data_IF_946055499208
#
_entry.id   IF_946055499208
#
_cell.length_a   1.000
_cell.length_b   1.000
_cell.length_c   1.000
_cell.angle_alpha   90.00
_cell.angle_beta   90.00
_cell.angle_gamma   90.00
#
_symmetry.space_group_name_H-M   'P 1'
#
loop_
_entity.id
_entity.type
_entity.pdbx_description
1 polymer ?
#
# COMPACT_ATOMS: atom_id res chain seq x y z
N UNK A 1 -14.02 -36.58 -25.16
CA UNK A 1 -15.52 -35.58 -24.81
C UNK A 1 -16.18 -36.26 -23.40
N UNK A 2 -16.33 -37.40 -22.81
CA UNK A 2 -17.01 -38.27 -22.26
C UNK A 2 -16.42 -37.78 -20.92
N UNK A 3 -15.03 -37.73 -21.11
CA UNK A 3 -14.51 -37.39 -19.55
C UNK A 3 -14.88 -36.11 -19.11
N UNK A 4 -14.73 -34.78 -20.10
CA UNK A 4 -15.17 -33.30 -19.86
C UNK A 4 -16.79 -33.48 -19.80
N UNK A 5 -17.95 -34.18 -20.18
CA UNK A 5 -18.97 -34.72 -19.92
C UNK A 5 -19.47 -35.27 -18.16
N UNK A 6 -18.39 -36.06 -18.35
CA UNK A 6 -18.40 -36.69 -16.46
C UNK A 6 -18.01 -35.69 -15.77
N UNK A 7 -17.00 -34.81 -15.70
CA UNK A 7 -16.49 -33.20 -14.99
C UNK A 7 -17.97 -32.38 -14.86
N UNK A 8 -18.07 -32.18 -16.10
CA UNK A 8 -19.06 -31.08 -16.25
C UNK A 8 -20.52 -31.27 -15.30
N UNK A 9 -20.77 -32.70 -15.39
CA UNK A 9 -21.65 -33.39 -14.99
C UNK A 9 -21.80 -33.70 -13.14
N UNK A 10 -20.37 -33.38 -12.49
CA UNK A 10 -20.36 -33.79 -11.05
C UNK A 10 -20.28 -32.22 -10.64
N UNK A 11 -19.38 -30.93 -11.50
CA UNK A 11 -19.58 -29.58 -11.18
C UNK A 11 -21.24 -29.08 -10.47
N UNK A 12 -22.45 -29.75 -11.95
CA UNK A 12 -23.58 -28.96 -11.91
C UNK A 12 -23.65 -29.67 -10.64
N UNK A 13 -24.05 -31.37 -10.42
CA UNK A 13 -23.96 -32.06 -8.83
C UNK A 13 -23.66 -30.98 -7.76
N UNK A 14 -22.21 -30.64 -7.66
CA UNK A 14 -21.62 -29.77 -6.68
C UNK A 14 -22.25 -28.57 -6.64
N UNK A 15 -22.83 -28.25 -7.81
CA UNK A 15 -23.09 -26.53 -7.52
C UNK A 15 -24.31 -26.74 -6.93
N UNK A 16 -25.38 -27.55 -7.71
CA UNK A 16 -26.51 -28.12 -6.97
C UNK A 16 -27.17 -28.44 -5.13
N UNK A 17 -26.14 -29.01 -5.12
CA UNK A 17 -25.69 -29.52 -3.25
C UNK A 17 -25.42 -28.50 -2.34
N UNK A 18 -24.65 -27.54 -2.93
CA UNK A 18 -24.16 -25.71 -2.03
C UNK A 18 -25.13 -24.56 -2.61
N UNK A 19 -26.40 -25.20 -3.16
CA UNK A 19 -27.43 -24.32 -3.53
C UNK A 19 -27.06 -23.24 -4.30
N UNK A 20 -25.92 -23.60 -5.55
CA UNK A 20 -25.21 -21.79 -5.78
C UNK A 20 -25.52 -22.61 -7.49
N UNK A 21 -25.99 -21.45 -8.21
CA UNK A 21 -25.83 -22.12 -9.33
C UNK A 21 -24.51 -21.67 -10.40
N UNK A 22 -24.55 -22.22 -11.18
CA UNK A 22 -23.21 -22.07 -12.24
C UNK A 22 -23.01 -20.82 -12.53
N UNK A 23 -24.30 -19.99 -13.13
CA UNK A 23 -24.19 -18.78 -13.51
C UNK A 23 -23.70 -17.74 -12.01
N UNK A 24 -24.04 -17.71 -11.19
CA UNK A 24 -23.40 -17.12 -9.99
C UNK A 24 -22.37 -17.64 -9.56
N UNK A 25 -21.97 -18.98 -9.63
CA UNK A 25 -20.56 -19.25 -9.46
C UNK A 25 -19.65 -18.28 -10.66
N UNK A 26 -19.82 -18.67 -11.81
CA UNK A 26 -19.08 -17.46 -12.85
C UNK A 26 -19.38 -16.05 -12.53
N UNK A 27 -20.18 -15.47 -12.64
CA UNK A 27 -20.17 -13.84 -12.13
C UNK A 27 -19.29 -13.55 -10.56
N UNK A 28 -19.31 -14.39 -9.57
CA UNK A 28 -18.93 -14.32 -8.91
C UNK A 28 -17.20 -14.36 -8.93
N UNK A 29 -17.13 -15.14 -9.78
CA UNK A 29 -15.71 -15.50 -10.28
C UNK A 29 -14.53 -14.17 -11.42
N UNK A 30 -15.61 -13.94 -12.31
CA UNK A 30 -16.02 -12.80 -12.94
C UNK A 30 -15.32 -11.77 -12.59
N UNK A 31 -15.98 -11.10 -11.44
CA UNK A 31 -16.07 -10.18 -10.35
C UNK A 31 -14.66 -10.23 -9.45
N UNK A 32 -13.86 -11.21 -9.27
CA UNK A 32 -12.67 -11.38 -8.30
C UNK A 32 -11.89 -11.06 -9.61
N UNK A 33 -11.84 -11.46 -10.49
CA UNK A 33 -11.01 -11.40 -11.88
C UNK A 33 -10.73 -9.82 -12.39
N UNK A 34 -11.84 -9.43 -12.55
CA UNK A 34 -12.43 -8.14 -12.93
C UNK A 34 -11.02 -7.48 -11.60
N UNK A 35 -11.44 -7.40 -10.39
CA UNK A 35 -10.98 -6.56 -9.30
C UNK A 35 -9.32 -6.97 -8.97
N UNK A 36 -8.56 -7.81 -9.99
CA UNK A 36 -7.22 -8.30 -9.99
C UNK A 36 -7.04 -7.65 -11.16
N UNK A 37 -7.22 -7.97 -12.66
CA UNK A 37 -7.20 -7.81 -13.63
C UNK A 37 -8.40 -6.94 -14.59
N UNK A 38 -8.66 -5.95 -14.07
CA UNK A 38 -9.94 -5.06 -15.21
C UNK A 38 -9.39 -5.17 -16.52
N UNK A 39 -10.44 -4.84 -17.65
CA UNK A 39 -10.01 -4.49 -18.71
C UNK A 39 -9.59 -2.29 -19.23
N UNK A 40 -10.24 -2.15 -18.10
CA UNK A 40 -9.95 -1.16 -18.01
C UNK A 40 -9.55 -0.53 -16.78
N UNK A 41 -8.36 0.16 -16.21
CA UNK A 41 -7.83 0.90 -15.14
C UNK A 41 -8.49 2.06 -14.04
N UNK A 42 -9.64 1.72 -13.78
CA UNK A 42 -10.16 3.00 -12.98
C UNK A 42 -9.78 2.94 -11.38
N UNK A 43 -9.08 4.22 -10.78
CA UNK A 43 -8.87 4.57 -9.53
C UNK A 43 -9.81 5.01 -8.88
N UNK A 44 -10.47 4.58 -7.80
CA UNK A 44 -11.68 5.18 -6.96
C UNK A 44 -10.77 7.25 -6.50
N UNK A 45 -11.63 8.15 -6.52
CA UNK A 45 -11.17 9.72 -6.27
C UNK A 45 -10.63 9.53 -5.13
N UNK A 46 -9.74 10.40 -4.82
CA UNK A 46 -8.78 10.58 -3.67
C UNK A 46 -10.19 11.15 -2.51
N UNK A 47 -9.74 10.38 -1.35
CA UNK A 47 -10.65 10.15 -0.28
C UNK A 47 -10.56 11.89 0.31
N UNK A 48 -9.63 12.49 0.11
CA UNK A 48 -9.74 13.54 0.31
C UNK A 48 -10.30 14.85 -0.43
N UNK A 49 -10.78 14.97 -1.74
CA UNK A 49 -11.20 15.87 -2.51
C UNK A 49 -12.16 17.16 -2.35
N UNK A 50 -13.21 16.23 -1.01
CA UNK A 50 -14.38 16.94 -0.68
C UNK A 50 -13.94 18.08 0.43
N UNK A 51 -13.22 17.92 1.04
CA UNK A 51 -12.41 18.36 2.22
C UNK A 51 -11.81 19.65 2.23
N UNK A 52 -11.51 20.29 2.75
CA UNK A 52 -10.62 21.67 3.29
C UNK A 52 -9.36 21.63 2.21
N UNK A 53 -8.55 22.63 1.66
CA UNK A 53 -7.17 22.06 1.28
C UNK A 53 -6.31 22.08 2.58
N UNK A 54 -6.69 22.54 3.67
CA UNK A 54 -5.49 22.40 4.48
C UNK A 54 -6.04 21.50 5.51
N UNK A 55 -6.74 20.05 4.72
CA UNK A 55 -6.94 18.76 5.53
C UNK A 55 -6.00 17.82 4.58
N UNK A 56 -6.24 18.52 3.14
CA UNK A 56 -6.19 17.69 1.81
C UNK A 56 -4.30 17.33 2.10
N UNK A 57 -4.24 15.78 1.73
CA UNK A 57 -2.66 15.56 0.94
C UNK A 57 -2.38 16.36 -0.13
N UNK A 58 -0.84 16.87 0.31
CA UNK A 58 -0.36 17.65 -1.17
C UNK A 58 -0.46 16.74 -2.16
N UNK A 59 -0.98 17.17 -3.71
CA UNK A 59 -1.11 16.80 -4.29
C UNK A 59 0.49 16.10 -5.30
N UNK A 60 1.06 17.16 -5.06
CA UNK A 60 2.35 16.27 -4.68
C UNK A 60 3.66 16.73 -4.06
N UNK A 61 4.50 15.78 -3.57
CA UNK A 61 5.37 15.61 -2.64
C UNK A 61 7.04 15.35 -3.32
N UNK A 62 7.69 15.92 -2.66
CA UNK A 62 8.91 15.38 -2.26
C UNK A 62 9.65 15.27 -0.94
N UNK A 63 10.16 14.02 -0.92
CA UNK A 63 10.92 13.75 0.27
C UNK A 63 12.13 13.23 0.11
N UNK A 64 12.90 14.07 0.70
CA UNK A 64 14.27 13.01 0.91
C UNK A 64 14.46 12.72 2.22
N UNK A 65 14.97 11.22 1.81
CA UNK A 65 15.33 10.31 3.03
C UNK A 65 16.74 10.00 3.01
N UNK A 66 17.35 9.64 4.57
CA UNK A 66 18.95 8.94 4.16
C UNK A 66 19.33 8.67 5.68
N UNK A 67 20.11 7.63 5.52
CA UNK A 67 20.79 7.09 6.85
C UNK A 67 21.71 7.95 7.41
N UNK A 68 22.05 8.22 8.96
CA UNK A 68 22.96 9.02 9.46
C UNK A 68 23.20 8.14 10.56
N UNK A 69 24.50 8.06 10.90
CA UNK A 69 25.38 7.72 12.29
C UNK A 69 25.65 8.40 12.98
N UNK A 70 25.07 8.10 14.13
CA UNK A 70 25.06 8.75 15.70
C UNK A 70 26.45 8.25 16.58
N UNK A 71 26.45 8.74 17.80
CA UNK A 71 27.00 7.70 18.69
C UNK A 71 27.01 6.67 19.14
N UNK A 72 28.11 5.92 19.14
CA UNK A 72 28.18 4.57 19.71
C UNK A 72 27.56 3.99 18.14
N UNK A 73 27.86 4.43 17.34
CA UNK A 73 27.50 3.93 15.76
C UNK A 73 26.45 3.36 15.03
N UNK A 74 25.30 3.63 15.98
CA UNK A 74 24.10 3.28 15.34
C UNK A 74 23.18 4.46 14.37
N UNK A 75 22.84 3.48 13.73
CA UNK A 75 22.24 3.85 12.44
C UNK A 75 20.56 4.17 12.42
N UNK A 76 20.54 5.17 12.21
CA UNK A 76 19.10 5.95 11.93
C UNK A 76 18.90 6.93 10.59
N UNK A 77 17.60 6.49 10.11
CA UNK A 77 16.78 7.28 9.25
C UNK A 77 16.63 8.55 9.13
N UNK A 78 16.31 9.50 8.56
CA UNK A 78 16.10 11.10 9.16
C UNK A 78 15.37 11.11 7.74
N UNK A 79 14.30 12.16 7.56
CA UNK A 79 13.21 12.16 6.78
C UNK A 79 12.93 13.84 6.50
N UNK A 80 13.27 14.28 5.06
CA UNK A 80 12.80 15.82 4.92
C UNK A 80 12.06 16.50 4.28
N UNK A 81 10.98 17.26 4.01
CA UNK A 81 10.32 17.45 2.93
C UNK A 81 10.46 18.95 2.80
N UNK A 82 10.42 19.40 1.49
CA UNK A 82 11.07 20.76 1.14
C UNK A 82 11.84 21.73 2.23
N UNK A 83 13.12 20.46 2.34
CA UNK A 83 14.54 21.50 3.42
C UNK A 83 14.05 21.58 4.73
N UNK A 84 12.42 20.76 5.43
CA UNK A 84 12.59 20.85 6.72
C UNK A 84 12.38 19.27 7.06
N UNK A 85 12.94 19.04 8.17
CA UNK A 85 12.77 17.59 8.55
C UNK A 85 11.50 17.51 9.08
N UNK A 86 11.09 16.01 8.73
CA UNK A 86 9.28 15.53 9.65
C UNK A 86 9.99 14.38 10.21
N UNK A 87 8.80 13.90 11.47
CA UNK A 87 8.92 12.91 12.08
C UNK A 87 10.03 12.64 12.39
N UNK A 88 10.41 11.69 13.06
CA UNK A 88 11.21 11.09 14.01
C UNK A 88 12.39 10.58 13.49
N UNK A 89 13.07 10.28 14.13
CA UNK A 89 14.48 9.50 14.09
C UNK A 89 14.45 7.78 13.93
N UNK A 90 14.20 6.93 12.29
CA UNK A 90 14.04 6.03 12.66
C UNK A 90 14.92 4.85 12.61
N UNK A 91 14.39 3.81 13.82
CA UNK A 91 15.49 2.58 13.45
C UNK A 91 14.79 1.86 12.82
N UNK A 92 15.51 0.46 13.10
CA UNK A 92 15.04 -1.27 12.76
C UNK A 92 13.81 -1.56 13.89
N UNK A 93 13.81 -1.03 15.01
CA UNK A 93 13.19 -1.48 16.54
C UNK A 93 13.28 -3.16 17.04
N UNK A 94 14.03 -3.99 15.90
CA UNK A 94 14.83 -4.80 15.99
C UNK A 94 15.77 -5.58 16.76
N UNK A 95 15.94 -6.76 17.59
CA UNK A 95 17.39 -7.22 17.82
C UNK A 95 18.63 -7.11 16.47
N UNK A 96 17.99 -7.89 15.27
CA UNK A 96 18.63 -8.12 14.44
C UNK A 96 18.50 -6.86 13.23
N UNK A 97 19.48 -6.08 13.22
CA UNK A 97 18.58 -4.76 12.08
C UNK A 97 18.01 -5.64 10.98
N UNK A 98 17.40 -5.43 9.92
CA UNK A 98 16.73 -5.87 8.44
C UNK A 98 16.42 -4.32 7.86
N UNK A 99 16.58 -2.76 8.07
CA UNK A 99 16.91 -2.17 7.04
C UNK A 99 15.33 -1.49 7.60
N UNK A 100 14.24 -2.31 8.52
CA UNK A 100 13.16 -1.39 8.86
C UNK A 100 13.22 -0.09 9.03
N UNK A 101 13.90 0.12 9.35
CA UNK A 101 14.20 1.94 9.25
C UNK A 101 13.76 3.00 7.91
N UNK A 102 13.67 2.21 6.85
CA UNK A 102 13.32 2.67 5.49
C UNK A 102 11.87 2.19 5.11
N UNK A 103 11.22 1.97 6.36
CA UNK A 103 9.80 1.25 5.82
C UNK A 103 8.90 2.51 6.01
N UNK A 104 8.53 3.88 5.96
CA UNK A 104 8.06 5.01 5.56
C UNK A 104 8.07 5.03 3.94
N UNK A 105 9.07 4.45 2.98
CA UNK A 105 8.70 4.51 2.25
C UNK A 105 7.58 3.49 1.28
N UNK A 106 7.09 2.58 2.34
CA UNK A 106 5.41 2.30 1.86
C UNK A 106 4.47 3.14 2.31
N UNK A 107 4.20 4.33 3.32
CA UNK A 107 3.17 5.00 3.59
C UNK A 107 3.47 6.22 2.35
N UNK A 108 4.47 6.17 2.30
CA UNK A 108 4.31 6.67 1.00
C UNK A 108 3.74 6.66 -0.21
N UNK A 109 4.22 5.51 -0.43
CA UNK A 109 3.30 4.74 -1.58
C UNK A 109 2.00 4.62 -1.72
N UNK A 110 1.68 3.89 -0.36
CA UNK A 110 0.12 4.04 0.23
C UNK A 110 -0.76 5.71 -0.32
N UNK A 111 -0.11 6.59 0.14
CA UNK A 111 -0.09 7.89 0.29
C UNK A 111 -0.36 8.01 -1.45
N UNK A 112 0.46 7.97 -2.40
CA UNK A 112 0.92 8.55 -3.35
C UNK A 112 -0.45 7.14 -4.60
N UNK A 113 -0.41 6.15 -4.17
CA UNK A 113 -0.93 5.42 -5.26
C UNK A 113 -2.54 5.10 -4.66
N UNK A 114 -2.86 4.82 -3.89
CA UNK A 114 -3.94 4.68 -3.17
C UNK A 114 -5.26 6.05 -2.56
N UNK A 115 -3.91 6.88 -2.43
CA UNK A 115 -4.39 8.37 -1.60
C UNK A 115 -5.09 7.87 -0.47
N UNK A 116 -4.27 7.22 0.09
CA UNK A 116 -5.09 6.99 1.38
C UNK A 116 -3.28 6.61 2.33
N UNK A 117 -3.31 7.11 3.55
CA UNK A 117 -2.27 6.92 4.40
C UNK A 117 -2.37 7.81 6.06
N UNK A 118 -3.48 7.56 6.95
CA UNK A 118 -3.38 7.59 7.72
C UNK A 118 -1.93 8.50 8.98
N UNK A 119 -1.01 7.53 8.52
CA UNK A 119 0.19 7.79 9.00
C UNK A 119 0.98 8.92 8.58
N UNK A 120 0.81 8.98 7.12
CA UNK A 120 1.68 10.42 6.33
C UNK A 120 0.55 11.97 6.94
N UNK A 121 -1.10 11.00 6.78
CA UNK A 121 -1.95 12.75 7.33
C UNK A 121 -1.30 12.99 8.61
N UNK A 122 -0.93 12.23 9.79
CA UNK A 122 -0.56 12.48 10.97
C UNK A 122 0.62 12.57 11.12
N UNK A 123 1.47 12.72 10.95
CA UNK A 123 3.01 13.39 10.17
C UNK A 123 2.75 14.51 9.40
N UNK A 124 2.46 14.70 8.64
CA UNK A 124 2.22 16.25 8.38
C UNK A 124 1.08 17.39 8.73
N UNK A 125 0.29 16.46 9.58
CA UNK A 125 -0.98 17.08 10.69
C UNK A 125 -2.15 17.85 9.89
N UNK A 126 -2.39 16.73 9.18
CA UNK A 126 -3.27 17.00 7.98
C UNK A 126 -4.72 15.95 7.98
N UNK A 127 -5.08 15.57 9.33
CA UNK A 127 -6.17 14.60 9.40
C UNK A 127 -7.24 15.54 9.61
N UNK A 128 -8.80 15.29 9.21
CA UNK A 128 -9.88 15.34 8.34
C UNK A 128 -10.48 16.13 9.50
N UNK A 129 -9.99 16.72 10.65
CA UNK A 129 -10.79 17.44 11.45
C UNK A 129 -12.41 18.16 11.35
N UNK A 130 -12.70 18.68 10.07
CA UNK A 130 -13.72 19.16 10.14
C UNK A 130 -14.91 18.68 9.41
N UNK A 131 -14.58 17.15 9.53
CA UNK A 131 -15.89 15.90 9.61
C UNK A 131 -15.10 14.81 10.99
N UNK A 132 -15.99 15.08 12.39
CA UNK A 132 -15.38 13.94 13.10
C UNK A 132 -15.16 12.91 13.25
N UNK A 133 -16.16 12.65 12.23
CA UNK A 133 -16.15 10.43 12.39
C UNK A 133 -14.99 10.45 11.56
N UNK A 134 -14.73 11.22 10.21
CA UNK A 134 -13.53 10.60 9.69
C UNK A 134 -12.22 10.89 10.23
N UNK A 135 -12.27 12.20 10.69
CA UNK A 135 -10.83 12.09 11.82
C UNK A 135 -10.73 11.21 13.07
N UNK A 136 -11.88 10.90 13.39
CA UNK A 136 -12.01 9.52 14.60
C UNK A 136 -11.56 8.22 13.70
N UNK A 137 -12.41 7.66 12.82
CA UNK A 137 -12.73 6.81 12.15
C UNK A 137 -11.73 6.16 11.08
N UNK A 138 -11.05 7.29 9.95
CA UNK A 138 -10.19 6.91 8.92
C UNK A 138 -9.55 7.70 9.47
N UNK A 139 -8.74 8.66 10.46
CA UNK A 139 -7.46 9.54 10.40
C UNK A 139 -7.07 9.10 12.12
N UNK A 140 -7.72 8.51 12.77
CA UNK A 140 -7.72 8.37 14.02
C UNK A 140 -6.74 7.53 14.39
N UNK A 141 -6.29 7.03 15.48
CA UNK A 141 -4.75 6.16 16.05
C UNK A 141 -5.02 4.74 15.61
N UNK A 142 -6.41 4.23 15.65
CA UNK A 142 -6.38 2.92 14.94
C UNK A 142 -6.73 2.44 13.69
N UNK A 143 -6.55 3.34 12.64
CA UNK A 143 -6.33 3.60 11.68
C UNK A 143 -4.84 3.38 10.92
N UNK A 144 -4.32 4.39 11.96
CA UNK A 144 -2.50 4.44 11.93
C UNK A 144 -2.13 2.96 12.19
N UNK A 145 -2.70 2.39 13.50
CA UNK A 145 -2.33 1.13 13.68
C UNK A 145 -2.14 0.04 12.62
N UNK A 146 -3.58 -0.08 11.70
CA UNK A 146 -3.86 -0.94 10.74
C UNK A 146 -3.15 -0.46 9.52
N UNK A 147 -2.55 0.77 9.19
CA UNK A 147 -1.77 1.11 8.26
C UNK A 147 0.00 0.52 8.39
N UNK A 148 0.72 0.88 10.09
CA UNK A 148 1.60 -0.09 9.99
C UNK A 148 1.45 -1.45 9.78
N UNK A 149 0.45 -2.21 10.59
CA UNK A 149 0.14 -3.81 10.65
C UNK A 149 0.23 -3.94 8.83
N UNK A 150 -0.64 -3.35 8.34
CA UNK A 150 -0.05 -3.94 6.70
C UNK A 150 1.55 -3.31 5.80
N UNK A 151 2.09 -2.22 6.86
CA UNK A 151 3.48 -2.25 6.03
C UNK A 151 4.29 -3.45 6.66
N UNK A 152 4.25 -3.26 7.82
CA UNK A 152 4.87 -4.93 8.43
C UNK A 152 4.58 -6.01 8.31
N UNK A 153 3.35 -6.62 7.67
CA UNK A 153 2.93 -7.57 6.58
C UNK A 153 3.49 -7.88 5.75
N UNK A 154 3.40 -6.70 4.77
CA UNK A 154 3.68 -6.50 3.42
C UNK A 154 5.42 -6.55 3.43
N UNK A 155 5.97 -6.28 4.77
CA UNK A 155 7.67 -6.28 4.54
C UNK A 155 7.70 -7.81 4.59
N UNK A 156 7.27 -8.61 6.20
CA UNK A 156 7.35 -9.66 5.95
C UNK A 156 7.54 -11.14 5.19
N UNK A 157 6.40 -10.56 4.03
CA UNK A 157 6.12 -11.41 2.83
C UNK A 157 7.47 -10.91 1.69
N UNK A 158 7.67 -9.81 1.84
CA UNK A 158 8.32 -9.39 0.85
C UNK A 158 9.51 -9.06 0.82
N UNK A 159 10.11 -9.66 2.02
CA UNK A 159 11.77 -9.86 2.52
C UNK A 159 11.91 -11.08 2.06
N UNK A 160 11.09 -12.29 2.42
CA UNK A 160 11.20 -13.57 1.60
C UNK A 160 11.08 -14.01 0.04
N UNK A 161 10.55 -12.87 -0.53
CA UNK A 161 10.67 -12.19 -1.96
C UNK A 161 11.25 -11.57 -2.53
N UNK A 162 12.58 -11.28 -1.91
CA UNK A 162 13.46 -10.63 -2.76
C UNK A 162 12.99 -9.14 -2.82
N UNK A 163 11.69 -8.72 -1.18
CA UNK A 163 11.06 -7.23 -1.84
C UNK A 163 10.54 -7.25 -3.32
N UNK A 164 9.92 -8.48 -3.98
CA UNK A 164 9.22 -8.17 -5.03
C UNK A 164 10.09 -7.99 -6.56
N UNK A 165 12.01 -7.72 -6.39
CA UNK A 165 12.65 -7.46 -7.20
C UNK A 165 11.97 -8.26 -8.96
N UNK A 166 12.00 -7.53 -9.98
CA UNK A 166 11.70 -7.83 -10.89
C UNK A 166 9.89 -7.95 -11.42
N UNK A 167 9.32 -8.36 -10.16
CA UNK A 167 7.85 -7.99 -10.56
C UNK A 167 6.97 -7.10 -10.71
N UNK A 168 6.38 -7.52 -11.49
CA UNK A 168 5.22 -6.48 -12.34
C UNK A 168 3.83 -6.47 -11.98
N UNK A 169 3.14 -5.63 -11.67
CA UNK A 169 1.81 -5.38 -12.15
C UNK A 169 0.79 -6.63 -12.56
N UNK A 170 0.36 -7.41 -11.62
CA UNK A 170 -0.38 -8.68 -12.23
C UNK A 170 0.94 -10.15 -11.91
N UNK A 171 1.95 -9.84 -11.06
CA UNK A 171 2.11 -10.88 -10.70
C UNK A 171 2.25 -11.23 -9.07
N UNK A 172 2.06 -10.82 -8.43
CA UNK A 172 2.02 -10.47 -6.70
C UNK A 172 0.56 -11.58 -6.28
N UNK A 173 0.98 -12.86 -5.76
CA UNK A 173 -0.03 -13.53 -5.10
C UNK A 173 -1.69 -13.25 -4.98
N UNK A 174 -2.73 -13.53 -5.55
CA UNK A 174 -4.12 -13.46 -4.89
C UNK A 174 -4.65 -13.26 -3.62
N UNK A 175 -3.85 -14.43 -2.99
CA UNK A 175 -4.00 -14.89 -1.37
C UNK A 175 -3.14 -13.67 -0.50
N UNK A 176 -2.22 -13.38 -0.82
CA UNK A 176 -1.52 -12.37 -0.38
C UNK A 176 -2.46 -10.90 -0.32
N UNK A 177 -2.45 -10.90 -1.47
CA UNK A 177 -3.59 -9.24 -1.55
C UNK A 177 -4.82 -9.09 -1.18
N UNK A 178 -5.20 -10.38 -0.54
CA UNK A 178 -7.09 -10.76 0.03
C UNK A 178 -6.71 -10.46 1.46
N UNK A 179 -5.26 -10.76 1.83
CA UNK A 179 -4.87 -11.01 3.38
C UNK A 179 -4.55 -9.18 3.50
N UNK A 180 -4.02 -8.20 2.47
CA UNK A 180 -4.00 -7.14 2.53
C UNK A 180 -5.26 -6.20 2.92
N UNK A 181 -6.48 -6.59 2.18
CA UNK A 181 -7.66 -6.19 2.04
C UNK A 181 -8.37 -6.18 2.96
N UNK A 182 -8.23 -7.66 3.70
CA UNK A 182 -8.48 -8.08 5.50
C UNK A 182 -8.15 -7.16 6.58
N UNK A 183 -6.84 -6.65 6.52
CA UNK A 183 -6.32 -5.68 7.52
C UNK A 183 -7.34 -4.42 7.04
N UNK A 184 -7.34 -3.66 6.19
CA UNK A 184 -8.37 -2.63 5.97
C UNK A 184 -9.89 -2.85 5.41
N UNK A 185 -10.48 -3.49 6.21
CA UNK A 185 -11.74 -3.80 6.16
C UNK A 185 -12.56 -2.94 6.88
N UNK A 186 -13.82 -2.03 6.52
CA UNK A 186 -14.28 -1.08 7.62
C UNK A 186 -13.61 0.14 7.01
N UNK A 187 -12.35 0.75 6.64
CA UNK A 187 -11.81 1.44 6.10
C UNK A 187 -11.97 2.22 4.84
N UNK A 188 -12.08 3.46 4.59
CA UNK A 188 -12.30 4.01 3.28
C UNK A 188 -11.45 3.55 2.20
N UNK A 189 -10.52 3.12 2.51
CA UNK A 189 -9.45 2.75 1.47
C UNK A 189 -9.91 1.20 0.94
N UNK A 190 -10.62 0.31 1.85
CA UNK A 190 -11.39 -0.57 0.84
C UNK A 190 -11.65 -0.58 0.03
N UNK A 191 -12.26 0.50 -0.97
CA UNK A 191 -12.91 0.65 -1.87
C UNK A 191 -12.03 0.45 -3.00
N UNK A 192 -10.74 0.54 -2.59
CA UNK A 192 -9.32 0.52 -3.51
C UNK A 192 -9.34 -1.14 -4.32
N UNK A 193 -9.23 -1.17 -5.27
CA UNK A 193 -9.23 -2.38 -6.45
C UNK A 193 -8.06 -3.40 -5.91
N UNK A 194 -8.13 -4.34 -6.02
CA UNK A 194 -6.26 -5.60 -5.70
C UNK A 194 -5.21 -5.10 -6.49
N UNK A 195 -5.68 -4.54 -7.63
CA UNK A 195 -4.75 -4.06 -9.01
C UNK A 195 -3.78 -3.20 -8.33
N UNK A 196 -4.65 -2.12 -7.75
CA UNK A 196 -4.20 -0.79 -7.25
C UNK A 196 -3.47 -0.70 -6.16
N UNK A 197 -3.78 -1.67 -4.92
CA UNK A 197 -2.77 -2.27 -3.43
C UNK A 197 -1.92 -2.69 -4.43
N UNK A 198 -1.63 -3.64 -5.34
CA UNK A 198 -0.53 -3.89 -5.93
C UNK A 198 0.12 -3.22 -6.79
N UNK A 199 0.24 -2.60 -7.25
CA UNK A 199 0.81 -1.01 -7.69
C UNK A 199 1.78 0.02 -6.50
N UNK A 200 0.75 0.29 -5.40
CA UNK A 200 1.04 0.51 -4.28
C UNK A 200 2.01 -0.40 -3.59
N UNK A 201 1.93 -1.69 -3.21
CA UNK A 201 3.10 -2.47 -2.75
C UNK A 201 4.10 -2.29 -3.67
N UNK A 202 4.39 -2.47 -4.78
CA UNK A 202 5.44 -2.78 -5.76
C UNK A 202 6.18 -1.27 -6.00
N UNK A 203 5.39 -0.52 -5.93
CA UNK A 203 6.20 1.21 -5.83
C UNK A 203 6.66 1.54 -4.15
N UNK A 204 6.39 0.97 -3.36
CA UNK A 204 6.84 0.98 -2.45
C UNK A 204 8.27 0.10 -1.71
N UNK A 205 7.97 -1.14 -2.31
CA UNK A 205 9.23 -2.48 -2.12
C UNK A 205 10.22 -1.84 -3.49
N UNK A 206 10.02 -1.27 -4.54
CA UNK A 206 11.03 -0.19 -5.34
C UNK A 206 11.79 0.88 -4.78
N UNK A 207 11.30 1.61 -4.26
CA UNK A 207 11.63 2.64 -3.28
C UNK A 207 12.21 2.40 -2.06
N UNK A 208 12.03 0.94 -1.48
CA UNK A 208 12.62 0.56 -0.45
C UNK A 208 13.62 -0.53 -0.88
N UNK A 209 13.72 -0.90 -1.59
CA UNK A 209 15.15 -1.85 -2.50
C UNK A 209 16.25 -0.70 -2.52
N UNK A 210 15.82 0.46 -3.66
CA UNK A 210 16.63 2.04 -3.67
C UNK A 210 17.35 2.05 -2.62
N UNK A 211 16.83 2.75 -1.04
CA UNK A 211 16.70 3.25 -0.32
C UNK A 211 17.62 2.37 0.32
N UNK A 212 17.63 0.83 0.47
CA UNK A 212 17.99 -0.10 1.30
C UNK A 212 19.83 -0.16 0.54
N UNK A 213 19.87 -0.22 -1.01
CA UNK A 213 21.12 0.00 -1.59
C UNK A 213 21.58 1.23 -1.41
N UNK A 214 21.77 2.16 -1.41
CA UNK A 214 21.92 3.81 -1.59
C UNK A 214 22.04 4.21 -0.36
N UNK A 215 21.27 3.66 0.59
CA UNK A 215 21.21 4.64 1.92
C UNK A 215 20.92 6.18 1.94
N UNK A 216 20.44 6.30 0.87
CA UNK A 216 19.70 7.83 0.47
C UNK A 216 19.17 7.54 -0.65
N UNK A 217 17.88 8.84 -0.70
CA UNK A 217 17.07 8.69 -2.00
C UNK A 217 16.42 9.69 -1.54
N UNK A 218 15.51 10.17 -3.00
CA UNK A 218 14.48 11.39 -3.19
C UNK A 218 12.92 10.69 -3.26
N UNK A 219 12.09 11.14 -2.88
CA UNK A 219 10.77 10.13 -3.35
C UNK A 219 9.84 11.30 -3.85
N UNK A 220 9.46 11.12 -5.37
CA UNK A 220 8.56 11.76 -5.77
C UNK A 220 6.77 11.26 -5.88
N UNK A 221 6.08 12.14 -5.02
CA UNK A 221 4.58 11.87 -4.87
C UNK A 221 4.01 12.34 -6.14
N UNK A 222 3.16 11.65 -6.92
CA UNK A 222 1.90 12.50 -7.41
C UNK A 222 0.86 11.87 -7.24
N UNK A 223 0.08 12.11 -6.22
CA UNK A 223 -1.57 11.64 -6.10
C UNK A 223 -2.21 11.76 -7.12
N UNK A 224 -2.06 12.78 -7.73
CA UNK A 224 -3.28 12.91 -9.06
C UNK A 224 -2.98 11.84 -9.98
N UNK A 225 -1.75 11.56 -10.49
CA UNK A 225 -1.01 10.79 -11.26
C UNK A 225 -0.92 9.51 -10.72
N UNK A 226 -1.57 9.35 -9.72
CA UNK A 226 -1.09 7.80 -8.87
C UNK A 226 0.14 7.13 -8.83
N UNK A 227 1.00 8.13 -8.31
CA UNK A 227 2.63 7.63 -8.88
C UNK A 227 3.72 8.07 -7.69
N UNK A 228 4.63 6.96 -7.23
CA UNK A 228 5.69 7.23 -6.31
C UNK A 228 7.08 7.40 -7.34
N UNK A 229 7.88 7.49 -7.55
CA UNK A 229 9.34 7.78 -8.56
C UNK A 229 10.28 7.77 -7.06
N UNK A 230 11.32 6.92 -7.28
CA UNK A 230 12.68 7.43 -6.51
C UNK A 230 13.58 7.56 -7.02
N UNK A 231 14.10 8.30 -7.20
CA UNK A 231 15.38 9.07 -7.53
C UNK A 231 16.79 9.04 -6.54
N UNK A 232 18.14 9.25 -7.40
CA UNK A 232 18.83 10.01 -6.34
C UNK A 232 18.77 11.28 -5.51
N UNK A 233 19.14 11.26 -4.52
CA UNK A 233 19.36 12.56 -3.95
C UNK A 233 20.60 13.32 -4.30
N UNK A 234 19.30 14.89 -4.78
CA UNK A 234 20.97 15.85 -5.57
C UNK A 234 21.88 16.05 -4.26
N UNK A 235 22.83 16.16 -5.14
CA UNK A 235 24.06 16.71 -3.98
C UNK A 235 24.16 18.05 -3.75
#
# INVERSE_FOLDING_TARGET
LERLSAVFGLLVAAANEAGVTLEQAATRNLAKAEDRWPATRVAPPLFDEAFPDEERLPRALTIDIFERTGGNDRRYVVQRCNGIFIGDRLTDNIMKPDDYRFHDAFHYAYAAVLGWSPVTRALFRLKRKSEARVDEGQDGARAILIEEGVATFVFGEAKQLGFFEGQRPGDLGFAFLKSVRQFVRGYEVEACPLWLWEEAILAGNEAFRFLREKRRGRLRLDLVGRKMLVEDLPT
#
